data_IF_725312521245
#
_entry.id   IF_725312521245
#
_cell.length_a   1.000
_cell.length_b   1.000
_cell.length_c   1.000
_cell.angle_alpha   90.00
_cell.angle_beta   90.00
_cell.angle_gamma   90.00
#
_symmetry.space_group_name_H-M   'P 1'
#
loop_
_entity.id
_entity.type
_entity.pdbx_description
1 polymer ?
#
# COMPACT_ATOMS: atom_id res chain seq x y z
N UNK A 1 -21.34 -15.28 -6.33
CA UNK A 1 -20.40 -14.86 -4.89
C UNK A 1 -19.19 -15.96 -5.37
N UNK A 2 -17.93 -14.66 -5.27
CA UNK A 2 -17.03 -15.72 -5.12
C UNK A 2 -16.90 -16.31 -3.50
N UNK A 3 -16.74 -17.00 -3.31
CA UNK A 3 -16.46 -17.44 -1.88
C UNK A 3 -14.38 -17.79 -2.14
N UNK A 4 -14.01 -17.04 -0.87
CA UNK A 4 -12.53 -16.67 -0.45
C UNK A 4 -12.65 -17.75 -0.18
N UNK A 5 -12.15 -19.41 -0.14
CA UNK A 5 -11.75 -20.55 0.89
C UNK A 5 -10.44 -19.37 1.44
N UNK A 6 -10.54 -19.06 2.95
CA UNK A 6 -9.96 -18.28 3.61
C UNK A 6 -8.99 -19.67 4.68
N UNK A 7 -7.81 -19.34 4.19
CA UNK A 7 -6.54 -20.57 4.54
C UNK A 7 -7.11 -20.64 6.20
N UNK A 8 -7.45 -21.38 6.84
CA UNK A 8 -7.10 -21.69 8.38
C UNK A 8 -5.53 -21.51 8.55
N UNK A 9 -4.92 -19.96 8.94
CA UNK A 9 -3.76 -19.37 9.20
C UNK A 9 -3.06 -20.25 10.25
N UNK A 10 -2.70 -21.50 10.37
CA UNK A 10 -1.63 -21.57 11.65
C UNK A 10 -0.59 -20.82 12.15
N UNK A 11 -0.72 -20.36 13.17
CA UNK A 11 0.62 -19.50 13.58
C UNK A 11 2.15 -19.76 13.45
N UNK A 12 2.69 -19.50 13.01
CA UNK A 12 4.05 -20.33 12.17
C UNK A 12 4.85 -19.94 13.02
N UNK A 13 6.04 -20.78 13.88
CA UNK A 13 6.86 -20.59 14.74
C UNK A 13 7.75 -19.85 14.17
N UNK A 14 8.27 -18.64 15.33
CA UNK A 14 8.72 -17.90 15.30
C UNK A 14 10.02 -17.74 15.00
N UNK A 15 11.07 -19.01 14.97
CA UNK A 15 12.05 -19.06 14.89
C UNK A 15 11.92 -19.39 13.87
N UNK A 16 11.71 -20.46 12.78
CA UNK A 16 10.94 -20.57 11.28
C UNK A 16 10.44 -19.46 10.50
N UNK A 17 9.37 -18.71 11.01
CA UNK A 17 9.74 -17.63 10.58
C UNK A 17 10.30 -16.28 10.25
N UNK A 18 11.44 -16.04 11.48
CA UNK A 18 12.43 -15.37 11.38
C UNK A 18 13.83 -16.14 9.80
N UNK A 19 13.75 -17.62 10.07
CA UNK A 19 14.48 -18.33 8.85
C UNK A 19 14.29 -17.85 7.85
N UNK A 20 13.08 -18.17 7.60
CA UNK A 20 12.40 -18.03 5.95
C UNK A 20 12.47 -16.39 5.23
N UNK A 21 12.01 -15.41 6.77
CA UNK A 21 12.18 -13.91 6.21
C UNK A 21 13.32 -13.86 6.06
N UNK A 22 14.77 -14.47 6.61
CA UNK A 22 15.48 -13.54 6.07
C UNK A 22 15.97 -14.05 5.38
N UNK A 23 15.84 -15.37 4.73
CA UNK A 23 16.03 -15.42 3.25
C UNK A 23 15.64 -15.08 2.49
N UNK A 24 14.05 -14.94 2.15
CA UNK A 24 13.07 -13.83 1.41
C UNK A 24 13.94 -11.97 1.58
N UNK A 25 14.68 -11.88 2.38
CA UNK A 25 15.74 -10.46 2.51
C UNK A 25 16.49 -11.07 1.50
N UNK A 26 17.50 -11.54 1.36
CA UNK A 26 18.44 -11.69 1.04
C UNK A 26 18.34 -12.02 -0.59
N UNK A 27 16.73 -12.52 -1.33
CA UNK A 27 16.40 -12.65 -2.41
C UNK A 27 15.64 -11.23 -2.72
N UNK A 28 15.44 -10.75 -1.80
CA UNK A 28 15.28 -8.80 -2.05
C UNK A 28 16.32 -7.77 -2.46
N UNK A 29 17.26 -8.39 -1.83
CA UNK A 29 18.64 -7.47 -2.13
C UNK A 29 19.04 -7.92 -3.38
N UNK A 30 19.22 -9.53 -3.59
CA UNK A 30 19.96 -9.58 -5.15
C UNK A 30 18.50 -9.08 -6.10
N UNK A 31 17.43 -8.99 -5.96
CA UNK A 31 16.83 -8.43 -6.57
C UNK A 31 16.86 -6.85 -7.22
N UNK A 32 17.04 -6.39 -6.16
CA UNK A 32 17.58 -4.93 -6.37
C UNK A 32 18.40 -4.78 -7.05
N UNK A 33 19.67 -5.69 -7.14
CA UNK A 33 21.02 -5.45 -7.78
C UNK A 33 20.77 -5.73 -9.66
N UNK A 34 19.74 -6.57 -9.71
CA UNK A 34 18.98 -7.32 -10.82
C UNK A 34 18.30 -5.68 -11.61
N UNK A 35 17.46 -5.21 -10.63
CA UNK A 35 16.65 -3.71 -11.04
C UNK A 35 17.73 -2.58 -11.42
N UNK A 36 19.09 -2.47 -10.57
CA UNK A 36 19.87 -1.95 -11.07
C UNK A 36 20.60 -1.80 -12.09
N UNK A 37 21.17 -3.20 -12.23
CA UNK A 37 21.91 -3.81 -13.41
C UNK A 37 21.33 -3.39 -14.58
N UNK A 38 19.98 -3.71 -15.15
CA UNK A 38 19.22 -4.71 -15.69
C UNK A 38 18.08 -2.81 -16.11
N UNK A 39 18.25 -1.80 -15.46
CA UNK A 39 17.88 -0.42 -15.07
C UNK A 39 16.55 -0.75 -15.13
N UNK A 40 15.72 -1.68 -14.62
CA UNK A 40 14.53 -1.64 -14.53
C UNK A 40 13.35 -0.92 -13.36
N UNK A 41 12.34 -0.53 -13.69
CA UNK A 41 11.52 0.39 -13.20
C UNK A 41 10.48 -0.59 -12.25
N UNK A 42 10.05 -0.33 -10.80
CA UNK A 42 9.09 -1.15 -10.21
C UNK A 42 8.57 -0.40 -9.05
N UNK A 43 7.42 -0.42 -8.85
CA UNK A 43 6.39 0.19 -8.26
C UNK A 43 5.44 -0.81 -7.33
N UNK A 44 5.58 -0.76 -6.20
CA UNK A 44 5.40 -1.89 -5.15
C UNK A 44 3.87 -1.24 -4.44
N UNK A 45 2.99 -0.88 -4.76
CA UNK A 45 2.11 -1.26 -3.77
C UNK A 45 1.21 -1.57 -2.79
N UNK A 46 0.94 -1.08 -1.88
CA UNK A 46 0.35 -1.50 -0.48
C UNK A 46 -1.18 -0.52 -0.22
N UNK A 47 -2.36 -1.84 -0.33
CA UNK A 47 -3.05 -0.93 -0.05
C UNK A 47 -4.12 -2.07 1.05
N UNK A 48 -5.24 -1.31 1.36
CA UNK A 48 -5.61 -2.64 2.44
C UNK A 48 -6.33 -0.94 3.46
N UNK A 49 -7.10 -1.92 4.87
CA UNK A 49 -7.76 -1.27 5.83
C UNK A 49 -6.79 -0.58 6.76
N UNK A 50 -6.92 0.14 7.21
CA UNK A 50 -6.13 0.83 8.43
C UNK A 50 -5.79 -0.17 9.22
N UNK A 51 -4.61 -0.06 10.48
CA UNK A 51 -4.10 -0.86 10.87
C UNK A 51 -3.49 -2.47 10.29
N UNK A 52 -4.11 -2.75 9.08
CA UNK A 52 -3.72 -4.27 8.13
C UNK A 52 -2.13 -4.16 8.26
N UNK A 53 -1.33 -3.43 8.41
CA UNK A 53 0.39 -3.47 8.37
C UNK A 53 0.70 -2.85 7.14
N UNK A 54 0.43 -2.17 6.71
CA UNK A 54 0.87 -1.38 5.24
C UNK A 54 2.48 -0.97 5.55
N UNK A 55 2.33 -0.16 6.48
CA UNK A 55 3.72 0.50 6.64
C UNK A 55 4.93 -0.60 6.94
N UNK A 56 4.33 -1.27 8.46
CA UNK A 56 5.38 -2.38 8.64
C UNK A 56 5.65 -3.34 7.88
N UNK A 57 5.19 -3.50 6.81
CA UNK A 57 5.59 -4.72 5.52
C UNK A 57 6.44 -3.68 5.12
N UNK A 58 6.12 -2.70 4.21
CA UNK A 58 7.03 -1.69 3.77
C UNK A 58 8.78 -1.65 4.25
N UNK A 59 8.43 -1.35 5.59
CA UNK A 59 9.59 -1.36 6.68
C UNK A 59 10.50 -2.54 6.85
N UNK A 60 9.94 -3.48 6.49
CA UNK A 60 10.48 -5.10 6.39
C UNK A 60 11.29 -5.22 5.46
N UNK A 61 10.69 -5.26 4.27
CA UNK A 61 10.98 -4.81 2.89
C UNK A 61 12.15 -4.08 2.62
N UNK A 62 12.08 -3.43 2.89
CA UNK A 62 12.51 -1.62 2.41
C UNK A 62 14.11 -1.90 3.75
N UNK A 63 14.75 -2.60 4.72
CA UNK A 63 15.31 -2.90 5.57
C UNK A 63 16.99 -3.00 5.06
N UNK A 64 17.16 -3.60 4.38
CA UNK A 64 18.25 -3.77 4.14
C UNK A 64 18.38 -3.73 2.21
N UNK A 65 17.61 -2.95 1.52
CA UNK A 65 17.96 -2.10 0.28
C UNK A 65 18.95 -1.00 0.49
N UNK A 66 19.09 -0.70 -0.42
CA UNK A 66 20.15 0.18 -1.31
C UNK A 66 19.57 1.55 -1.31
N UNK A 67 19.36 2.38 -0.06
CA UNK A 67 18.60 4.00 -0.55
C UNK A 67 18.35 4.69 -1.22
N UNK A 68 19.71 4.90 -2.06
CA UNK A 68 19.40 5.45 -3.46
C UNK A 68 18.73 4.79 -4.59
N UNK A 69 18.45 3.71 -4.09
CA UNK A 69 17.62 2.59 -5.31
C UNK A 69 16.38 2.28 -4.94
N UNK A 70 15.79 2.77 -3.76
CA UNK A 70 14.63 2.63 -2.60
C UNK A 70 13.96 3.37 -2.39
N UNK A 71 12.79 3.81 -2.76
CA UNK A 71 11.96 4.96 -2.25
C UNK A 71 10.74 4.48 -1.48
N UNK A 72 10.11 5.42 -0.53
CA UNK A 72 9.04 5.12 0.42
C UNK A 72 8.09 6.05 -0.11
N UNK A 73 7.07 6.00 -0.86
CA UNK A 73 5.82 6.98 -1.12
C UNK A 73 4.69 6.91 -0.28
N UNK A 74 4.86 8.08 0.46
CA UNK A 74 3.93 8.39 1.56
C UNK A 74 2.60 9.73 1.40
N UNK A 75 1.74 9.98 0.48
CA UNK A 75 1.16 11.32 0.14
C UNK A 75 0.29 12.06 1.12
N UNK A 76 0.02 11.38 2.02
CA UNK A 76 -0.56 11.73 3.23
C UNK A 76 -2.55 12.84 2.18
N UNK A 77 -3.01 13.68 3.08
CA UNK A 77 -4.08 13.99 2.44
C UNK A 77 -3.99 15.04 0.90
N UNK A 78 -4.62 14.76 0.29
CA UNK A 78 -4.33 15.90 -1.20
C UNK A 78 -4.86 17.55 -1.01
N UNK A 79 -3.88 17.72 -1.17
CA UNK A 79 -4.57 19.03 -1.43
C UNK A 79 -5.96 19.66 -2.64
N UNK A 80 -6.45 20.50 -2.73
CA UNK A 80 -7.64 20.90 -3.90
C UNK A 80 -7.15 20.46 -5.02
N UNK A 81 -6.04 20.99 -5.07
CA UNK A 81 -5.27 21.18 -6.97
C UNK A 81 -5.50 19.13 -6.86
N UNK A 82 -4.11 18.86 -5.96
CA UNK A 82 -4.07 17.50 -6.68
C UNK A 82 -4.91 16.49 -6.33
N UNK A 83 -6.22 16.82 -5.54
CA UNK A 83 -7.69 15.80 -5.91
C UNK A 83 -8.48 16.13 -7.36
N UNK A 84 -7.84 17.59 -7.72
CA UNK A 84 -8.17 17.44 -9.13
C UNK A 84 -7.71 17.11 -10.72
N UNK A 85 -6.17 16.86 -10.26
CA UNK A 85 -5.48 16.54 -11.18
C UNK A 85 -4.76 15.16 -10.15
N UNK A 86 -5.72 14.35 -9.81
CA UNK A 86 -5.06 13.00 -9.19
C UNK A 86 -4.49 12.17 -9.14
N UNK A 87 -4.04 12.04 -10.76
CA UNK A 87 -2.74 10.49 -11.41
C UNK A 87 -1.97 11.78 -11.33
N UNK A 88 -1.32 12.88 -12.01
CA UNK A 88 -0.30 13.35 -11.87
C UNK A 88 -0.02 13.81 -10.45
N UNK A 89 -0.35 13.53 -9.28
CA UNK A 89 0.10 13.45 -7.86
C UNK A 89 1.03 11.98 -7.83
N UNK A 90 0.48 10.83 -7.97
CA UNK A 90 1.04 9.70 -8.29
C UNK A 90 2.27 9.70 -9.73
N UNK A 91 1.82 9.87 -10.65
CA UNK A 91 3.04 10.17 -11.59
C UNK A 91 4.13 10.74 -11.43
N UNK A 92 4.06 11.46 -11.05
CA UNK A 92 5.35 12.28 -10.11
C UNK A 92 6.38 11.58 -9.50
N UNK A 93 5.76 9.97 -9.12
CA UNK A 93 5.90 9.28 -7.57
C UNK A 93 6.78 8.09 -8.60
N UNK A 94 6.43 7.66 -9.39
CA UNK A 94 6.45 6.70 -10.49
C UNK A 94 8.20 6.36 -10.20
N UNK A 95 8.44 5.23 -10.43
CA UNK A 95 10.04 5.08 -10.18
C UNK A 95 10.90 5.37 -11.24
N UNK A 96 11.55 5.76 -11.35
CA UNK A 96 12.96 5.98 -11.99
C UNK A 96 13.60 4.75 -12.53
N UNK A 97 14.49 5.03 -13.53
CA UNK A 97 15.55 3.91 -14.19
C UNK A 97 15.87 3.21 -12.90
N UNK A 98 16.27 1.92 -12.59
CA UNK A 98 17.08 1.19 -11.76
C UNK A 98 16.85 1.47 -10.11
N UNK A 99 14.99 1.57 -10.16
CA UNK A 99 14.65 2.09 -8.57
C UNK A 99 13.26 1.25 -8.71
N UNK A 100 13.49 1.32 -7.19
CA UNK A 100 11.87 0.67 -6.43
C UNK A 100 11.37 1.05 -5.65
N UNK A 101 10.13 1.54 -6.08
CA UNK A 101 9.42 2.67 -5.14
C UNK A 101 8.16 1.65 -4.35
N UNK A 102 8.29 1.92 -3.20
CA UNK A 102 7.05 1.45 -2.74
C UNK A 102 6.08 2.80 -2.65
N UNK A 103 4.83 1.92 -2.37
CA UNK A 103 3.93 2.98 -2.34
C UNK A 103 3.34 2.95 -0.77
N UNK A 104 2.96 3.08 0.18
CA UNK A 104 1.93 3.02 1.53
C UNK A 104 0.78 3.84 0.98
N UNK A 105 -0.29 3.49 0.60
CA UNK A 105 -1.10 3.55 -0.40
C UNK A 105 -1.16 4.45 -1.39
N UNK A 106 -1.76 4.19 -2.30
CA UNK A 106 -1.55 4.23 -4.13
C UNK A 106 -3.05 5.32 -4.48
N UNK A 107 -2.67 5.67 -5.53
CA UNK A 107 -4.12 6.12 -6.38
C UNK A 107 -4.99 5.21 -6.34
N UNK A 108 -5.08 4.48 -6.13
CA UNK A 108 -6.33 3.79 -5.54
C UNK A 108 -6.79 3.73 -3.83
N UNK A 109 -6.39 4.88 -3.36
CA UNK A 109 -7.14 5.54 -2.38
C UNK A 109 -8.41 6.35 -2.95
N UNK A 110 -8.68 6.65 -4.02
CA UNK A 110 -9.59 7.66 -4.63
C UNK A 110 -10.52 6.48 -4.52
N UNK A 111 -10.43 5.72 -4.95
CA UNK A 111 -11.56 4.34 -5.27
C UNK A 111 -11.98 3.59 -3.57
N UNK A 112 -10.99 3.81 -2.73
CA UNK A 112 -10.93 2.87 -1.59
C UNK A 112 -11.26 3.70 -0.14
N UNK A 113 -10.94 4.98 -0.31
CA UNK A 113 -10.66 5.79 1.31
C UNK A 113 -11.68 7.23 0.46
N UNK A 114 -11.54 7.55 -0.18
CA UNK A 114 -12.19 9.04 -0.54
C UNK A 114 -13.60 8.54 -1.10
N UNK A 115 -13.96 7.72 -1.87
CA UNK A 115 -15.31 7.37 -1.66
C UNK A 115 -15.91 6.94 -0.99
N UNK A 116 -15.43 5.82 -0.09
CA UNK A 116 -16.19 5.44 1.24
C UNK A 116 -16.11 6.90 2.19
N UNK A 117 -15.35 7.82 2.36
CA UNK A 117 -15.24 8.46 3.58
C UNK A 117 -15.88 9.77 2.82
N UNK A 118 -16.54 9.96 1.40
CA UNK A 118 -17.60 10.84 0.91
C UNK A 118 -16.46 11.98 0.73
N UNK A 119 -15.33 11.87 0.63
CA UNK A 119 -14.02 12.84 -0.05
C UNK A 119 -13.87 12.89 -1.07
N UNK A 120 -14.27 12.33 -1.78
CA UNK A 120 -14.49 12.79 -4.10
C UNK A 120 -16.26 12.50 -3.90
N UNK A 121 -15.95 13.01 -5.16
CA UNK A 121 -17.01 12.86 -5.61
C UNK A 121 -17.31 12.05 -6.68
N UNK A 122 -18.75 11.34 -6.55
CA UNK A 122 -19.81 10.54 -7.55
C UNK A 122 -18.91 10.69 -9.09
N UNK A 123 -18.72 11.86 -9.13
CA UNK A 123 -17.85 12.17 -11.04
C UNK A 123 -16.12 11.60 -10.74
N UNK A 124 -15.74 12.21 -9.71
CA UNK A 124 -14.38 11.87 -9.51
C UNK A 124 -14.19 10.74 -9.12
N UNK A 125 -15.00 10.00 -8.85
CA UNK A 125 -14.92 8.47 -8.55
C UNK A 125 -15.13 7.68 -10.08
N UNK A 126 -15.73 7.68 -10.62
CA UNK A 126 -16.18 7.30 -11.97
C UNK A 126 -15.35 7.69 -13.03
N UNK A 127 -15.15 9.00 -13.10
CA UNK A 127 -13.59 9.42 -14.30
C UNK A 127 -12.35 8.58 -13.50
N UNK A 128 -12.18 8.10 -12.55
CA UNK A 128 -11.20 7.14 -11.22
C UNK A 128 -11.12 6.13 -12.05
N UNK A 129 -12.06 5.24 -11.86
CA UNK A 129 -12.70 3.72 -12.40
C UNK A 129 -12.26 3.92 -13.86
N UNK A 130 -12.59 4.86 -15.03
CA UNK A 130 -12.76 4.41 -15.81
C UNK A 130 -11.15 4.75 -16.80
N UNK A 131 -10.22 5.35 -16.60
CA UNK A 131 -9.23 5.77 -16.03
C UNK A 131 -7.82 4.88 -15.44
N UNK A 132 -7.67 4.55 -14.46
CA UNK A 132 -7.07 3.85 -13.62
C UNK A 132 -6.42 2.74 -14.20
N UNK A 133 -6.41 1.97 -15.35
CA UNK A 133 -6.17 0.64 -15.83
C UNK A 133 -5.24 1.45 -17.30
N UNK A 134 -5.89 2.18 -18.34
CA UNK A 134 -5.56 2.47 -19.16
C UNK A 134 -3.94 3.33 -18.54
N UNK A 135 -3.91 4.50 -17.38
CA UNK A 135 -3.21 4.65 -16.88
C UNK A 135 -1.87 3.54 -16.45
N UNK A 136 -2.28 3.31 -15.62
CA UNK A 136 -1.24 2.17 -15.84
C UNK A 136 -0.52 1.84 -16.48
N UNK A 137 -1.30 0.88 -17.70
CA UNK A 137 -0.77 0.72 -18.88
C UNK A 137 -0.10 1.03 -19.64
N UNK A 138 0.03 2.42 -19.55
CA UNK A 138 1.21 3.68 -20.43
C UNK A 138 2.34 3.33 -19.30
N UNK A 139 2.04 2.96 -17.98
CA UNK A 139 3.45 2.86 -17.29
C UNK A 139 4.26 1.61 -17.64
N UNK A 140 3.49 0.59 -17.68
CA UNK A 140 3.87 -0.81 -18.42
C UNK A 140 4.30 -1.07 -19.65
N UNK A 141 3.95 0.19 -20.48
CA UNK A 141 4.34 0.10 -21.89
C UNK A 141 5.65 0.45 -21.93
N UNK A 142 5.56 1.10 -20.81
CA UNK A 142 7.25 1.87 -20.79
C UNK A 142 7.84 1.24 -19.27
N UNK A 143 7.64 -0.03 -20.18
CA UNK A 143 8.97 -1.18 -18.88
C UNK A 143 9.00 -0.40 -17.33
N UNK A 144 7.49 -0.37 -16.89
CA UNK A 144 7.61 -0.22 -15.26
C UNK A 144 6.93 -1.12 -14.85
N UNK A 145 7.39 -2.47 -14.11
CA UNK A 145 5.97 -3.08 -13.02
C UNK A 145 5.98 -2.95 -12.17
N UNK A 146 4.30 -3.15 -12.34
CA UNK A 146 3.61 -2.78 -11.19
C UNK A 146 3.06 -3.86 -10.11
N UNK A 147 3.44 -3.91 -8.83
CA UNK A 147 3.07 -4.80 -8.22
C UNK A 147 1.84 -4.53 -7.07
N UNK A 148 0.85 -5.16 -7.02
CA UNK A 148 -0.58 -4.70 -6.12
C UNK A 148 -0.27 -5.43 -4.82
N UNK A 149 -0.16 -5.07 -3.83
CA UNK A 149 -0.36 -6.00 -2.43
C UNK A 149 -1.74 -5.26 -1.94
N UNK A 150 -3.09 -6.03 -1.58
CA UNK A 150 -4.14 -5.75 -0.40
C UNK A 150 -4.01 -6.41 0.46
N UNK A 151 -3.55 -5.76 1.54
CA UNK A 151 -3.83 -6.27 2.70
C UNK A 151 -5.18 -6.31 3.26
N UNK A 152 -5.48 -7.35 3.74
CA UNK A 152 -7.13 -7.64 4.11
C UNK A 152 -6.87 -8.34 5.77
N UNK A 153 -7.28 -7.72 6.81
CA UNK A 153 -7.62 -8.17 7.94
C UNK A 153 -9.27 -7.87 8.09
N UNK A 154 -9.62 -8.69 9.55
CA UNK A 154 -11.08 -9.05 9.81
C UNK A 154 -11.36 -7.85 10.71
N UNK A 155 -12.55 -7.21 10.43
CA UNK A 155 -13.06 -5.71 11.51
C UNK A 155 -12.79 -5.78 13.06
N UNK A 156 -12.90 -6.93 13.57
CA UNK A 156 -12.52 -7.55 14.98
C UNK A 156 -10.81 -7.12 15.28
N UNK A 157 -10.34 -7.88 14.41
CA UNK A 157 -8.27 -7.58 14.60
C UNK A 157 -7.95 -6.29 14.01
N UNK A 158 -8.89 -5.31 13.38
CA UNK A 158 -8.51 -3.90 13.19
C UNK A 158 -8.67 -3.21 14.72
N UNK A 159 -10.52 -3.22 15.13
CA UNK A 159 -10.92 -2.93 16.62
C UNK A 159 -9.89 -3.09 17.61
N UNK A 160 -9.15 -4.50 17.30
CA UNK A 160 -8.12 -4.67 18.70
C UNK A 160 -7.21 -3.59 18.52
N UNK A 161 -6.54 -3.30 17.25
CA UNK A 161 -4.91 -2.76 17.09
C UNK A 161 -5.24 -1.71 16.76
N UNK A 162 -6.44 -1.02 16.62
CA UNK A 162 -6.77 0.55 16.95
C UNK A 162 -6.56 0.69 18.35
N UNK A 163 -7.06 -0.11 19.61
CA UNK A 163 -7.42 -0.05 20.66
C UNK A 163 -6.07 0.14 21.50
N UNK A 164 -5.48 -1.11 20.66
CA UNK A 164 -3.88 -1.37 21.69
C UNK A 164 -2.83 -0.22 21.14
N UNK A 165 -3.19 0.31 20.02
CA UNK A 165 -2.63 1.89 19.48
C UNK A 165 -2.73 2.59 20.87
N UNK A 166 -4.23 3.13 20.45
CA UNK A 166 -4.77 3.77 21.49
C UNK A 166 -4.47 4.47 22.38
N UNK A 167 -4.10 2.74 23.23
CA UNK A 167 -3.76 2.64 24.70
C UNK A 167 -2.27 2.66 24.62
N UNK A 168 -1.04 2.99 23.91
CA UNK A 168 0.00 2.87 23.59
C UNK A 168 0.95 4.20 24.11
N UNK A 169 1.60 4.96 24.98
CA UNK A 169 1.80 6.10 25.27
C UNK A 169 3.06 6.41 23.93
N UNK A 170 3.62 5.30 23.15
CA UNK A 170 4.73 5.70 22.40
C UNK A 170 4.15 5.91 21.17
N UNK A 171 2.86 5.36 20.70
CA UNK A 171 2.03 5.28 19.30
C UNK A 171 0.74 5.82 19.16
N UNK A 172 0.39 6.31 20.35
CA UNK A 172 -1.27 6.72 20.33
C UNK A 172 -1.42 8.01 19.48
N UNK A 173 -0.55 9.11 19.44
CA UNK A 173 -0.32 9.63 18.39
C UNK A 173 -0.48 9.46 16.54
N UNK A 174 -0.85 8.37 16.64
CA UNK A 174 -1.01 7.88 14.86
C UNK A 174 -2.25 7.34 14.87
N UNK A 175 -2.90 7.36 15.41
CA UNK A 175 -4.56 7.67 15.96
C UNK A 175 -5.33 9.05 15.30
N UNK A 176 -5.76 8.69 13.99
CA UNK A 176 -6.54 9.44 13.04
C UNK A 176 -8.27 9.74 13.15
N UNK A 177 -8.60 10.85 13.18
CA UNK A 177 -10.33 10.50 12.97
C UNK A 177 -10.46 9.60 11.74
N UNK A 178 -10.18 9.43 10.99
CA UNK A 178 -10.30 8.34 10.00
C UNK A 178 -10.25 7.00 10.61
N UNK A 179 -8.90 6.44 11.16
CA UNK A 179 -9.29 5.11 11.82
C UNK A 179 -10.54 4.75 12.19
N UNK A 180 -11.06 5.67 13.74
CA UNK A 180 -12.03 5.51 13.69
C UNK A 180 -13.44 5.81 13.18
N UNK A 181 -13.41 6.73 12.37
CA UNK A 181 -14.67 6.35 11.14
C UNK A 181 -14.56 4.95 9.97
N UNK A 182 -13.24 4.42 9.93
CA UNK A 182 -13.13 3.58 9.33
C UNK A 182 -13.76 2.05 10.24
N UNK A 183 -13.96 2.06 11.21
CA UNK A 183 -14.41 1.15 12.19
C UNK A 183 -15.82 1.23 11.73
N UNK A 184 -16.56 2.16 11.64
CA UNK A 184 -18.35 2.19 11.23
C UNK A 184 -18.39 2.02 9.90
N UNK A 185 -17.48 2.23 9.18
CA UNK A 185 -17.92 2.13 7.88
C UNK A 185 -17.20 0.18 7.64
N UNK A 186 -18.01 -0.46 7.13
CA UNK A 186 -18.28 -1.96 7.17
C UNK A 186 -17.67 -2.06 5.54
N UNK A 187 -16.74 -3.29 5.30
CA UNK A 187 -16.12 -3.84 4.28
C UNK A 187 -17.36 -3.64 3.22
N UNK A 188 -18.51 -3.60 3.35
CA UNK A 188 -20.07 -3.60 2.41
C UNK A 188 -19.26 -2.40 1.23
N UNK A 189 -19.08 -1.75 1.00
CA UNK A 189 -18.54 -0.47 0.65
C UNK A 189 -17.38 -0.12 -0.41
N UNK A 190 -16.36 -1.81 -0.12
CA UNK A 190 -15.54 -2.09 -0.94
C UNK A 190 -15.79 -3.11 -2.06
#
# INVERSE_FOLDING_TARGET
MIEFDIPNYRRIDSKLYEKEKRKLLIELVKLQDWIIQEKKKIAVVFEGRDTAGKTGSISVLSKYLIPKHCRLVKLGIPTENESKNWFQRYEKQMPETGELVFFDRSWYTRALVEATMGYCTERQYKSFMKKVIPWEERFMENDTKILKFYLSIEKGTQKMRIEKRKNSPLVYWKISENDLKGLDLSLIHI
#
